data_IF_297709693435
#
_entry.id   IF_297709693435
#
_cell.length_a   1.000
_cell.length_b   1.000
_cell.length_c   1.000
_cell.angle_alpha   90.00
_cell.angle_beta   90.00
_cell.angle_gamma   90.00
#
_symmetry.space_group_name_H-M   'P 1'
#
loop_
_entity.id
_entity.type
_entity.pdbx_description
1 polymer ?
#
# COMPACT_ATOMS: atom_id res chain seq x y z
N UNK A 1 3.49 7.46 -33.09
CA UNK A 1 4.28 6.70 -34.13
C UNK A 1 5.22 6.15 -32.89
N UNK A 2 5.75 5.70 -32.04
CA UNK A 2 7.61 5.16 -31.62
C UNK A 2 6.99 3.85 -31.09
N UNK A 3 8.41 3.42 -31.62
CA UNK A 3 8.87 1.78 -31.50
C UNK A 3 8.93 1.17 -29.92
N UNK A 4 8.28 2.16 -28.90
CA UNK A 4 8.82 1.58 -27.71
C UNK A 4 7.41 0.83 -27.37
N UNK A 5 6.57 0.53 -28.16
CA UNK A 5 5.27 -0.45 -27.38
C UNK A 5 5.77 -2.03 -27.65
N UNK A 6 6.57 -2.51 -28.41
CA UNK A 6 6.64 -4.06 -28.89
C UNK A 6 7.67 -4.49 -27.78
N UNK A 7 9.14 -3.64 -27.47
CA UNK A 7 9.76 -4.20 -26.19
C UNK A 7 9.14 -4.05 -24.99
N UNK A 8 8.13 -2.83 -24.81
CA UNK A 8 7.50 -3.06 -23.19
C UNK A 8 6.53 -4.30 -23.47
N UNK A 9 6.01 -4.50 -24.28
CA UNK A 9 4.97 -5.53 -24.50
C UNK A 9 5.75 -7.02 -24.30
N UNK A 10 6.71 -7.26 -25.00
CA UNK A 10 7.10 -8.51 -24.51
C UNK A 10 7.98 -8.62 -23.00
N UNK A 11 8.39 -7.59 -23.11
CA UNK A 11 9.39 -7.34 -21.48
C UNK A 11 8.02 -7.94 -20.01
N UNK A 12 6.51 -7.10 -20.42
CA UNK A 12 5.72 -7.11 -19.75
C UNK A 12 5.32 -8.86 -19.56
N UNK A 13 5.30 -9.52 -21.25
CA UNK A 13 4.63 -11.09 -20.77
C UNK A 13 5.30 -12.11 -20.27
N UNK A 14 6.79 -11.56 -20.76
CA UNK A 14 7.68 -12.44 -20.20
C UNK A 14 7.79 -12.57 -18.75
N UNK A 15 7.82 -11.04 -17.66
CA UNK A 15 7.79 -11.03 -16.58
C UNK A 15 6.15 -11.50 -15.89
N UNK A 16 5.21 -11.24 -16.51
CA UNK A 16 3.96 -12.08 -16.23
C UNK A 16 3.97 -13.44 -16.05
N UNK A 17 4.65 -14.61 -17.28
CA UNK A 17 4.85 -15.81 -17.01
C UNK A 17 5.59 -16.16 -16.14
N UNK A 18 6.42 -15.68 -15.79
CA UNK A 18 7.78 -15.57 -15.03
C UNK A 18 6.85 -15.61 -13.45
N UNK A 19 6.44 -14.55 -13.00
CA UNK A 19 5.19 -14.44 -11.92
C UNK A 19 4.16 -15.39 -11.82
N UNK A 20 3.46 -15.88 -12.83
CA UNK A 20 2.60 -17.06 -13.10
C UNK A 20 3.55 -18.23 -12.40
N UNK A 21 4.53 -18.59 -12.67
CA UNK A 21 5.69 -19.53 -12.25
C UNK A 21 6.05 -20.07 -10.93
N UNK A 22 5.97 -18.48 -10.49
CA UNK A 22 6.65 -18.32 -9.30
C UNK A 22 5.29 -18.33 -8.06
N UNK A 23 4.35 -17.97 -8.51
CA UNK A 23 2.96 -18.12 -8.01
C UNK A 23 1.91 -19.48 -7.99
N UNK A 24 2.43 -20.10 -9.06
CA UNK A 24 2.49 -21.62 -9.12
C UNK A 24 2.78 -22.52 -7.31
N UNK A 25 4.24 -22.06 -6.91
CA UNK A 25 4.64 -22.82 -6.09
C UNK A 25 4.10 -22.59 -4.80
N UNK A 26 3.23 -21.23 -4.75
CA UNK A 26 2.83 -20.48 -3.76
C UNK A 26 0.98 -20.72 -3.48
N UNK A 27 0.56 -21.79 -2.82
CA UNK A 27 -0.40 -22.01 -2.69
C UNK A 27 -0.98 -22.30 -1.55
N UNK A 28 -0.99 -22.45 -0.02
CA UNK A 28 -1.20 -22.38 1.05
C UNK A 28 -0.57 -21.52 1.88
N UNK A 29 -0.75 -20.97 3.09
CA UNK A 29 -0.44 -19.96 3.96
C UNK A 29 0.71 -20.46 4.50
N UNK A 30 1.15 -21.99 5.15
CA UNK A 30 2.04 -22.68 5.93
C UNK A 30 3.62 -22.41 4.79
N UNK A 31 3.27 -22.50 3.35
CA UNK A 31 4.58 -21.79 2.73
C UNK A 31 5.10 -20.79 2.14
N UNK A 32 3.82 -19.94 2.45
CA UNK A 32 3.88 -18.50 3.25
C UNK A 32 4.80 -18.23 4.30
N UNK A 33 4.40 -18.57 5.02
CA UNK A 33 5.07 -18.89 6.45
C UNK A 33 6.89 -19.33 6.81
N UNK A 34 7.06 -20.70 5.38
CA UNK A 34 8.06 -21.01 5.52
C UNK A 34 8.85 -19.77 4.82
N UNK A 35 8.47 -19.37 3.48
CA UNK A 35 9.13 -17.90 2.95
C UNK A 35 9.32 -17.14 3.58
N UNK A 36 8.70 -16.72 4.27
CA UNK A 36 9.17 -15.40 5.00
C UNK A 36 10.10 -15.46 6.06
N UNK A 37 10.15 -16.34 6.85
CA UNK A 37 11.00 -16.81 8.04
C UNK A 37 12.38 -17.13 6.83
N UNK A 38 12.57 -17.26 5.59
CA UNK A 38 13.99 -17.09 4.80
C UNK A 38 14.82 -16.01 5.88
N UNK A 39 16.28 -15.97 5.67
CA UNK A 39 17.59 -14.92 6.06
C UNK A 39 16.92 -14.04 4.78
N UNK A 40 17.49 -13.66 3.89
CA UNK A 40 16.63 -13.11 2.84
C UNK A 40 15.77 -12.23 3.14
N UNK A 41 14.52 -12.90 3.13
CA UNK A 41 12.87 -12.22 3.17
C UNK A 41 13.08 -11.53 4.85
N UNK A 42 13.85 -11.84 5.54
CA UNK A 42 13.70 -11.33 7.07
C UNK A 42 14.87 -9.84 6.71
N UNK A 43 15.95 -10.15 6.15
CA UNK A 43 16.51 -9.38 5.75
C UNK A 43 15.98 -8.22 5.49
N UNK A 44 15.18 -8.15 4.38
CA UNK A 44 14.76 -7.55 3.38
C UNK A 44 13.61 -6.71 4.60
N UNK A 45 12.69 -7.18 5.03
CA UNK A 45 11.83 -6.90 5.77
C UNK A 45 12.07 -5.89 7.08
N UNK A 46 12.94 -6.14 7.47
CA UNK A 46 13.75 -5.57 8.28
C UNK A 46 14.72 -4.13 7.73
N UNK A 47 14.98 -4.45 6.42
CA UNK A 47 15.49 -3.06 5.51
C UNK A 47 14.36 -2.43 5.16
N UNK A 48 13.08 -2.90 4.99
CA UNK A 48 11.95 -2.01 4.55
C UNK A 48 11.63 -0.79 6.13
N UNK A 49 11.23 -1.80 6.93
CA UNK A 49 11.13 -1.24 7.70
C UNK A 49 12.04 -0.19 8.78
N UNK A 50 13.29 0.04 8.41
CA UNK A 50 13.97 0.93 8.77
C UNK A 50 14.13 1.89 7.65
N UNK A 51 13.40 1.88 6.49
CA UNK A 51 13.45 3.02 5.52
C UNK A 51 11.96 3.54 6.27
N UNK A 52 10.71 2.84 6.60
CA UNK A 52 9.45 3.75 6.58
C UNK A 52 9.59 4.02 7.63
N UNK A 53 10.06 3.46 8.98
CA UNK A 53 10.12 3.83 9.96
C UNK A 53 11.26 4.63 10.35
N UNK A 54 11.25 5.65 11.26
CA UNK A 54 12.33 6.76 12.00
C UNK A 54 12.04 6.46 13.49
N UNK A 55 11.18 5.87 13.76
CA UNK A 55 10.90 5.08 15.46
C UNK A 55 11.01 3.92 15.39
N UNK A 56 11.52 3.75 16.74
CA UNK A 56 11.87 1.94 16.68
C UNK A 56 10.60 1.71 17.63
N UNK A 57 10.10 2.65 18.19
CA UNK A 57 9.17 2.33 19.18
C UNK A 57 7.58 1.97 18.43
N UNK A 58 7.74 2.00 17.09
CA UNK A 58 6.81 1.86 15.96
C UNK A 58 6.54 0.50 16.03
N UNK A 59 5.44 -0.29 15.97
CA UNK A 59 5.24 -1.87 15.57
C UNK A 59 6.49 -2.34 14.32
N UNK A 60 7.07 -3.73 14.40
CA UNK A 60 7.55 -3.62 12.49
C UNK A 60 6.65 -3.76 11.81
N UNK A 61 7.17 -3.62 10.66
CA UNK A 61 6.58 -3.30 9.19
C UNK A 61 6.87 -4.54 8.61
N UNK A 62 5.29 -5.93 9.23
CA UNK A 62 5.44 -7.24 8.87
C UNK A 62 5.05 -7.35 7.26
N UNK A 63 6.10 -7.13 5.94
CA UNK A 63 6.08 -7.54 4.39
C UNK A 63 7.23 -7.79 4.58
N UNK A 64 7.25 -9.27 3.50
CA UNK A 64 8.47 -10.12 3.49
C UNK A 64 8.46 -10.08 1.77
N UNK A 65 9.94 -9.90 0.92
CA UNK A 65 9.64 -10.29 -0.28
C UNK A 65 9.77 -12.33 -0.19
N UNK A 66 8.68 -12.53 -0.30
CA UNK A 66 8.93 -14.59 -0.51
C UNK A 66 9.67 -14.94 -1.42
N UNK A 67 9.41 -14.24 -2.81
CA UNK A 67 10.54 -14.36 -4.29
C UNK A 67 11.32 -13.29 -4.72
N UNK A 68 12.25 -13.54 -5.68
CA UNK A 68 12.33 -12.13 -6.43
C UNK A 68 10.88 -11.76 -6.85
N UNK A 69 9.95 -12.04 -7.20
CA UNK A 69 9.04 -10.89 -7.82
C UNK A 69 7.37 -11.11 -7.38
N UNK A 70 7.20 -11.59 -5.74
CA UNK A 70 6.24 -11.45 -4.81
C UNK A 70 6.62 -11.01 -3.64
N UNK A 71 5.89 -9.92 -3.17
CA UNK A 71 6.10 -9.67 -1.45
C UNK A 71 4.65 -10.47 -1.33
N UNK A 72 4.61 -10.44 0.38
CA UNK A 72 3.50 -10.77 1.17
C UNK A 72 3.22 -10.22 2.25
N UNK A 73 2.50 -9.93 2.74
CA UNK A 73 1.86 -9.22 4.22
C UNK A 73 0.68 -9.46 4.75
N UNK A 74 0.73 -9.52 5.63
CA UNK A 74 -1.27 -9.78 6.85
C UNK A 74 -1.68 -8.62 5.88
N UNK A 75 -2.85 -9.13 5.39
CA UNK A 75 -3.67 -8.12 5.11
C UNK A 75 -4.76 -7.02 6.50
N UNK A 76 -5.16 -5.90 6.04
CA UNK A 76 -6.10 -5.61 7.05
C UNK A 76 -7.46 -5.86 6.62
N UNK A 77 -8.35 -5.40 7.12
CA UNK A 77 -9.56 -6.26 6.77
C UNK A 77 -10.39 -5.44 5.87
N UNK A 78 -9.87 -4.48 5.48
CA UNK A 78 -10.76 -4.09 3.97
C UNK A 78 -8.93 -3.82 2.73
N UNK A 79 -8.41 -3.96 3.02
CA UNK A 79 -7.16 -3.86 2.36
C UNK A 79 -7.35 -4.55 0.63
N UNK A 80 -7.50 -5.31 0.46
CA UNK A 80 -7.71 -6.33 -0.38
C UNK A 80 -8.87 -5.61 -1.29
N UNK A 81 -10.21 -5.59 -0.84
CA UNK A 81 -11.00 -4.95 -1.28
C UNK A 81 -10.94 -3.49 -1.74
N UNK A 82 -10.48 -2.53 -0.79
CA UNK A 82 -10.35 -1.59 -0.90
C UNK A 82 -8.69 -1.17 -2.27
N UNK A 83 -8.14 -2.24 -2.32
CA UNK A 83 -7.02 -2.25 -3.82
C UNK A 83 -7.77 -2.47 -5.19
N UNK A 84 -8.67 -3.82 -4.92
CA UNK A 84 -9.34 -4.40 -6.02
C UNK A 84 -10.89 -2.90 -6.71
N UNK A 85 -11.02 -2.65 -5.68
CA UNK A 85 -11.96 -1.30 -6.13
C UNK A 85 -11.11 -0.23 -6.38
N UNK A 86 -9.73 0.26 -5.78
CA UNK A 86 -9.08 1.54 -6.91
C UNK A 86 -8.94 0.90 -8.21
N UNK A 87 -8.28 -0.10 -8.76
CA UNK A 87 -7.78 -0.78 -9.73
C UNK A 87 -8.96 -0.52 -10.82
N UNK A 88 -10.67 -1.23 -10.40
CA UNK A 88 -11.86 -1.08 -11.50
C UNK A 88 -12.30 0.23 -11.45
N UNK A 89 -12.34 0.87 -10.87
CA UNK A 89 -12.43 2.79 -10.91
C UNK A 89 -11.98 3.48 -10.96
N UNK A 90 -10.48 3.24 -11.61
CA UNK A 90 -8.82 4.35 -11.66
C UNK A 90 -8.16 3.44 -12.82
N UNK A 91 -7.40 4.81 -13.01
CA UNK A 91 -6.47 4.69 -13.92
C UNK A 91 -5.14 4.33 -12.70
N UNK A 92 -5.08 4.83 -11.67
CA UNK A 92 -3.81 4.59 -10.93
C UNK A 92 -3.47 2.86 -10.68
N UNK A 93 -2.22 2.90 -11.42
CA UNK A 93 -1.31 1.48 -11.24
C UNK A 93 -0.70 1.21 -9.44
N UNK A 94 -2.57 0.13 -9.04
CA UNK A 94 -2.68 -0.73 -7.96
C UNK A 94 -1.62 -2.00 -8.36
N UNK A 95 -0.73 -2.80 -7.74
CA UNK A 95 -0.78 -3.86 -7.31
C UNK A 95 -1.96 -4.83 -7.77
N UNK A 96 -1.57 -5.97 -8.61
CA UNK A 96 -2.77 -7.27 -9.09
C UNK A 96 -2.50 -7.87 -7.00
N UNK A 97 -3.36 -8.23 -6.64
CA UNK A 97 -3.80 -9.17 -5.20
C UNK A 97 -3.74 -10.33 -6.01
N UNK A 98 -2.95 -11.65 -5.54
CA UNK A 98 -2.55 -12.61 -6.00
C UNK A 98 -3.08 -14.02 -4.83
N UNK A 99 -3.62 -14.96 -5.73
CA UNK A 99 -4.38 -16.26 -4.20
C UNK A 99 -5.14 -15.50 -3.10
N UNK A 100 -6.43 -14.60 -3.31
CA UNK A 100 -7.39 -13.97 -2.41
C UNK A 100 -7.88 -15.07 -1.32
N UNK A 101 -7.96 -16.28 -1.30
CA UNK A 101 -8.30 -17.17 -0.38
C UNK A 101 -7.36 -17.35 0.36
N UNK A 102 -5.69 -16.64 0.60
CA UNK A 102 -4.79 -17.17 1.36
C UNK A 102 -5.05 -16.24 2.70
N UNK A 103 -4.59 -16.35 4.16
CA UNK A 103 -4.76 -15.47 4.93
C UNK A 103 -3.54 -14.33 5.11
N UNK A 104 -2.91 -14.19 3.54
CA UNK A 104 -1.48 -13.11 3.17
C UNK A 104 -2.64 -12.34 1.99
N UNK A 105 -1.90 -11.34 1.55
CA UNK A 105 -1.74 -10.51 0.99
C UNK A 105 -0.66 -10.74 -0.20
N UNK A 106 -0.86 -11.41 -1.03
CA UNK A 106 0.18 -11.72 -2.25
C UNK A 106 0.02 -10.41 -3.64
N UNK A 107 1.74 -9.89 -3.54
CA UNK A 107 1.33 -8.86 -4.66
C UNK A 107 2.77 -8.90 -5.36
N UNK A 108 2.45 -8.26 -6.74
CA UNK A 108 4.01 -8.25 -7.29
C UNK A 108 4.83 -7.32 -6.69
N UNK A 109 6.61 -7.88 -6.31
CA UNK A 109 7.22 -6.99 -5.86
C UNK A 109 7.53 -5.98 -7.39
N UNK A 110 7.23 -4.74 -6.81
CA UNK A 110 7.84 -3.07 -8.03
C UNK A 110 8.95 -3.04 -7.26
N UNK A 111 10.15 -3.20 -8.13
CA UNK A 111 11.78 -2.31 -7.92
C UNK A 111 11.77 -0.98 -7.62
N UNK A 112 12.02 -0.13 -6.90
CA UNK A 112 12.25 1.37 -6.43
C UNK A 112 12.75 1.55 -5.56
N UNK A 113 12.90 3.26 -5.68
CA UNK A 113 12.77 3.67 -4.45
C UNK A 113 11.98 4.62 -4.16
N UNK A 114 12.32 5.25 -2.59
CA UNK A 114 11.04 5.90 -2.45
C UNK A 114 11.17 7.09 -2.38
N UNK A 115 9.79 7.67 -2.72
CA UNK A 115 10.14 9.20 -3.22
C UNK A 115 10.73 10.05 -2.28
N UNK A 116 10.87 9.88 -1.24
CA UNK A 116 11.63 11.04 -0.43
C UNK A 116 13.24 10.95 -0.04
N UNK A 117 13.54 9.68 -0.54
CA UNK A 117 15.16 9.82 -0.56
C UNK A 117 15.55 9.73 -1.83
N UNK A 118 14.46 9.88 -3.02
CA UNK A 118 14.79 10.52 -4.21
C UNK A 118 14.76 12.15 -4.39
N UNK A 119 13.44 12.65 -4.33
CA UNK A 119 12.55 13.82 -4.13
C UNK A 119 13.60 14.65 -4.39
N UNK A 120 14.48 14.85 -3.75
CA UNK A 120 15.42 16.20 -3.63
C UNK A 120 16.72 15.69 -4.65
N UNK A 121 17.18 15.12 -5.37
CA UNK A 121 17.99 13.99 -6.31
C UNK A 121 17.58 14.81 -7.55
N UNK A 122 16.16 14.70 -7.80
CA UNK A 122 15.26 15.10 -9.11
C UNK A 122 15.35 16.55 -9.86
N UNK A 123 15.07 16.46 -11.01
CA UNK A 123 15.43 17.84 -11.48
C UNK A 123 14.20 18.23 -11.44
N UNK A 124 13.84 19.89 -10.95
CA UNK A 124 12.86 20.63 -11.27
C UNK A 124 11.80 19.79 -11.59
N UNK A 125 12.02 20.08 -13.14
CA UNK A 125 11.09 19.00 -14.37
C UNK A 125 10.60 17.54 -13.52
N UNK A 126 11.22 16.74 -13.61
CA UNK A 126 10.94 15.58 -12.89
C UNK A 126 10.43 15.70 -11.81
N UNK A 127 10.25 16.58 -10.45
CA UNK A 127 9.38 16.76 -9.70
C UNK A 127 8.32 17.28 -9.78
N UNK A 128 8.14 18.25 -10.99
CA UNK A 128 6.93 18.75 -11.35
C UNK A 128 5.86 17.78 -12.29
N UNK A 129 6.71 16.93 -13.03
CA UNK A 129 6.02 15.96 -13.32
C UNK A 129 5.06 14.65 -12.52
N UNK A 130 6.14 14.45 -10.96
CA UNK A 130 5.48 13.65 -10.10
C UNK A 130 4.56 14.20 -9.23
N UNK A 131 4.43 15.80 -9.06
CA UNK A 131 3.24 16.39 -8.12
C UNK A 131 2.19 16.18 -9.48
N UNK A 132 2.14 16.92 -10.85
CA UNK A 132 1.07 16.51 -11.48
C UNK A 132 0.54 15.11 -11.82
N UNK A 133 1.11 13.77 -11.93
CA UNK A 133 0.92 12.14 -11.75
C UNK A 133 0.30 12.42 -10.43
N UNK A 134 0.75 12.96 -9.09
CA UNK A 134 0.43 12.50 -7.89
C UNK A 134 -0.90 13.56 -7.79
N UNK A 135 -1.43 14.79 -7.90
CA UNK A 135 -2.56 15.40 -8.16
C UNK A 135 -3.60 14.53 -9.15
N UNK A 136 -3.45 13.90 -10.05
CA UNK A 136 -4.58 13.31 -10.82
C UNK A 136 -4.78 12.14 -10.16
N UNK A 137 -3.82 11.36 -9.66
CA UNK A 137 -4.07 9.72 -8.57
C UNK A 137 -5.06 10.55 -7.41
N UNK A 138 -4.64 11.83 -6.62
CA UNK A 138 -5.74 12.07 -5.89
C UNK A 138 -6.89 12.63 -6.23
N UNK A 139 -7.06 13.13 -7.39
CA UNK A 139 -8.65 13.66 -7.97
C UNK A 139 -8.98 11.98 -8.41
N UNK A 140 -8.96 11.25 -8.89
CA UNK A 140 -9.38 10.21 -8.87
C UNK A 140 -9.98 9.45 -7.86
N UNK A 141 -8.75 9.29 -7.11
CA UNK A 141 -9.35 8.98 -5.30
C UNK A 141 -10.57 9.47 -4.93
N UNK A 142 -10.45 10.66 -4.87
CA UNK A 142 -11.57 11.60 -4.91
C UNK A 142 -12.65 11.85 -5.19
N UNK A 143 -13.12 10.95 -6.69
CA UNK A 143 -14.24 11.20 -7.23
C UNK A 143 -14.57 9.95 -7.10
N UNK A 144 -14.05 8.47 -6.67
CA UNK A 144 -14.97 7.43 -5.94
C UNK A 144 -15.76 7.74 -4.75
N UNK A 145 -16.61 7.24 -5.38
CA UNK A 145 -18.02 7.19 -4.47
C UNK A 145 -17.88 6.03 -3.52
N UNK A 146 -18.49 6.44 -2.21
CA UNK A 146 -18.82 4.52 -1.41
C UNK A 146 -19.71 5.14 -0.71
N UNK A 147 -20.98 4.32 -0.17
CA UNK A 147 -22.57 4.23 0.60
C UNK A 147 -21.74 4.46 1.88
N UNK A 148 -20.61 3.97 2.47
CA UNK A 148 -20.00 4.13 3.80
C UNK A 148 -18.94 5.18 4.02
N UNK A 149 -18.80 5.30 4.95
CA UNK A 149 -17.74 6.64 5.34
C UNK A 149 -17.00 5.61 5.84
N UNK A 150 -15.65 5.30 5.42
CA UNK A 150 -14.83 4.54 5.98
C UNK A 150 -14.28 3.69 4.57
N UNK A 151 -13.44 2.11 5.37
CA UNK A 151 -13.02 0.81 5.02
C UNK A 151 -14.18 0.71 4.39
N UNK A 152 -14.12 -0.18 2.91
CA UNK A 152 -14.97 -1.00 2.01
C UNK A 152 -15.87 -2.07 2.94
N UNK A 153 -17.34 -2.41 3.27
CA UNK A 153 -17.15 -3.66 3.86
C UNK A 153 -17.82 -3.43 5.16
N UNK A 154 -16.75 -2.05 6.27
CA UNK A 154 -16.99 -2.59 7.60
C UNK A 154 -17.62 -0.61 7.83
N UNK A 155 -17.36 0.17 7.22
CA UNK A 155 -17.48 1.52 7.41
C UNK A 155 -16.57 2.15 8.38
N UNK A 156 -15.50 0.82 8.70
CA UNK A 156 -15.11 1.83 10.05
C UNK A 156 -13.89 2.60 9.59
N UNK A 157 -13.12 3.52 10.13
CA UNK A 157 -11.77 3.74 9.71
C UNK A 157 -10.96 3.47 11.04
N UNK A 158 -9.56 3.81 10.29
CA UNK A 158 -8.47 2.66 10.72
C UNK A 158 -6.94 3.23 10.41
N UNK A 159 -6.04 3.39 11.14
CA UNK A 159 -4.77 3.75 10.98
C UNK A 159 -4.18 4.08 11.54
N UNK A 160 -2.36 4.38 11.50
CA UNK A 160 -1.86 5.81 12.08
C UNK A 160 -2.36 6.90 12.52
N UNK A 161 -2.61 7.21 11.95
CA UNK A 161 -3.72 8.79 12.38
C UNK A 161 -4.81 8.58 13.76
N UNK A 162 -4.59 7.30 13.40
CA UNK A 162 -6.01 6.36 14.67
C UNK A 162 -5.69 5.69 15.57
N UNK A 163 -4.34 5.66 15.78
CA UNK A 163 -3.36 4.89 16.67
C UNK A 163 -4.01 3.43 16.14
N UNK A 164 -4.19 2.81 15.35
CA UNK A 164 -4.77 1.54 14.83
C UNK A 164 -5.68 1.05 15.53
N UNK A 165 -6.50 1.86 15.83
CA UNK A 165 -8.28 1.47 16.59
C UNK A 165 -9.05 2.01 15.18
N UNK A 166 -9.71 0.73 15.14
CA UNK A 166 -10.84 0.89 14.35
C UNK A 166 -12.18 2.00 15.33
N UNK A 167 -12.83 3.59 14.27
CA UNK A 167 -13.74 3.82 14.82
C UNK A 167 -14.83 3.83 13.81
N UNK A 168 -16.07 4.39 14.47
CA UNK A 168 -17.23 4.16 13.19
C UNK A 168 -18.05 2.80 13.31
N UNK A 169 -18.45 2.53 12.51
CA UNK A 169 -18.97 3.27 11.05
C UNK A 169 -19.70 4.70 11.61
N UNK A 170 -19.50 5.44 10.76
CA UNK A 170 -20.24 6.80 10.15
C UNK A 170 -21.54 6.96 9.56
N UNK A 171 -22.72 7.45 10.32
CA UNK A 171 -23.56 7.23 9.63
C UNK A 171 -23.72 8.33 8.33
N UNK A 172 -22.76 9.49 9.28
CA UNK A 172 -23.50 11.13 7.88
C UNK A 172 -21.07 11.59 7.46
N UNK A 173 -21.03 11.76 6.75
CA UNK A 173 -19.36 12.63 6.26
C UNK A 173 -19.32 13.55 7.34
N UNK A 174 -20.64 14.59 7.92
CA UNK A 174 -20.19 15.18 8.94
C UNK A 174 -19.76 15.01 10.33
N UNK A 175 -20.30 13.82 10.48
CA UNK A 175 -20.00 13.04 11.83
C UNK A 175 -18.42 12.63 11.87
N UNK A 176 -18.33 11.84 10.64
CA UNK A 176 -16.45 11.81 10.53
C UNK A 176 -16.04 12.93 10.49
N UNK A 177 -16.02 13.94 9.99
CA UNK A 177 -15.37 15.32 9.60
C UNK A 177 -15.49 15.89 10.79
N UNK A 178 -16.41 15.93 12.01
CA UNK A 178 -16.49 16.47 13.60
C UNK A 178 -15.50 15.75 14.32
N UNK A 179 -15.25 14.00 14.08
CA UNK A 179 -14.66 13.33 14.73
C UNK A 179 -13.04 13.46 14.45
N UNK A 180 -12.86 13.49 13.29
CA UNK A 180 -11.46 14.28 12.29
C UNK A 180 -10.51 15.44 13.17
N UNK A 181 -11.80 16.22 13.61
CA UNK A 181 -11.08 17.67 14.12
C UNK A 181 -11.27 17.50 15.53
N UNK A 182 -11.57 16.65 16.35
CA UNK A 182 -12.03 15.93 17.46
C UNK A 182 -10.07 15.15 17.55
N UNK A 183 -9.66 14.63 16.60
CA UNK A 183 -8.67 13.56 16.83
C UNK A 183 -7.22 14.64 16.83
N UNK A 184 -7.55 15.61 15.70
CA UNK A 184 -6.34 16.64 15.06
C UNK A 184 -6.21 17.52 16.15
N UNK A 185 -6.87 17.82 17.02
CA UNK A 185 -7.00 19.14 18.17
C UNK A 185 -6.51 18.15 19.42
N UNK A 186 -6.69 16.90 19.85
CA UNK A 186 -6.60 16.07 20.90
C UNK A 186 -5.00 16.17 20.41
N UNK A 187 -4.42 15.58 19.67
CA UNK A 187 -3.31 14.87 19.07
C UNK A 187 -2.27 16.32 18.93
N UNK A 188 -3.06 17.46 18.95
CA UNK A 188 -1.96 18.98 19.09
C UNK A 188 -1.48 19.01 20.15
N UNK A 189 -2.92 18.98 21.25
CA UNK A 189 -2.41 19.34 22.61
C UNK A 189 -1.86 18.13 23.18
N UNK A 190 -1.08 17.38 22.83
CA UNK A 190 -0.96 16.05 23.39
C UNK A 190 0.79 16.44 22.91
N UNK A 191 0.55 17.14 21.66
CA UNK A 191 2.45 17.41 21.62
C UNK A 191 3.00 18.45 22.05
N UNK A 192 2.08 19.93 21.99
CA UNK A 192 2.41 21.09 22.53
C UNK A 192 2.45 20.81 24.43
N UNK A 193 2.30 19.78 24.91
CA UNK A 193 2.62 19.67 26.37
C UNK A 193 3.76 18.75 26.78
N UNK A 194 4.58 17.79 25.85
CA UNK A 194 5.55 17.47 26.31
C UNK A 194 7.01 18.24 25.32
N UNK A 195 7.01 19.41 25.05
CA UNK A 195 7.96 20.33 25.05
C UNK A 195 7.66 21.46 26.19
#
# INVERSE_FOLDING_TARGET
MCVATQLESDVHLHLSHQVDAELAKVYRDNYIETLSQRPSAEAWSQNLHRRVSNDENMPPVLVFRITELLVAKRPFSSEQTSMEYVRQHTSIPVLCVHHPHLNWLIMDYVDGDMLYEYWAKQSRFTQYRIACALRLYIKQLRSLKSVNVGALGTGRVSGILFQDYAFGPFDYVWRFQRFCGCVSLVGWEMRMKIR
#
